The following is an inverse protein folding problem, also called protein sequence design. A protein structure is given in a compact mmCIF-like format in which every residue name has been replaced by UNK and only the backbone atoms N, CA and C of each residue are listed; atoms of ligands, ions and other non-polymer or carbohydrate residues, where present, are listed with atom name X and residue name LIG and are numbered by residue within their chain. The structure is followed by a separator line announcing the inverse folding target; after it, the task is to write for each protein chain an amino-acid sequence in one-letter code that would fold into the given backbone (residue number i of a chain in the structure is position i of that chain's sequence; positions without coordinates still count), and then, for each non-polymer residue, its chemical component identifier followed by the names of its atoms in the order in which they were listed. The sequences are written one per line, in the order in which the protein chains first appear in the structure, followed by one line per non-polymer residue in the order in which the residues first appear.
data_IF_349735431991
#
_entry.id   IF_349735431991
#
_cell.length_a   1.000
_cell.length_b   1.000
_cell.length_c   1.000
_cell.angle_alpha   90.00
_cell.angle_beta   90.00
_cell.angle_gamma   90.00
#
_symmetry.space_group_name_H-M   'P 1'
#
loop_
_entity.id
_entity.type
_entity.pdbx_description
1 polymer ?
#
# COMPACT_ATOMS: atom_id res chain seq x y z
N UNK A 1 -51.64 -30.30 -21.37
CA UNK A 1 -52.00 -29.09 -20.91
C UNK A 1 -50.34 -28.32 -20.50
N UNK A 2 -49.83 -27.42 -21.41
CA UNK A 2 -48.41 -26.81 -21.37
C UNK A 2 -48.49 -25.75 -20.20
N UNK A 3 -48.59 -25.56 -19.36
CA UNK A 3 -48.71 -23.68 -18.61
C UNK A 3 -47.62 -23.17 -18.45
N UNK A 4 -46.44 -23.57 -19.16
CA UNK A 4 -45.09 -22.34 -19.16
C UNK A 4 -45.34 -21.72 -20.12
N UNK A 5 -45.92 -20.92 -20.75
CA UNK A 5 -45.52 -20.35 -21.91
C UNK A 5 -45.68 -18.89 -21.11
N UNK A 6 -44.22 -18.13 -21.06
CA UNK A 6 -44.00 -16.65 -21.00
C UNK A 6 -45.23 -15.80 -21.68
N UNK A 7 -46.28 -14.60 -21.06
CA UNK A 7 -46.87 -14.00 -21.72
C UNK A 7 -45.95 -12.86 -22.18
N UNK A 8 -46.27 -12.52 -23.48
CA UNK A 8 -45.54 -11.18 -23.83
C UNK A 8 -45.58 -10.09 -23.41
N UNK A 9 -46.55 -9.62 -22.29
CA UNK A 9 -46.08 -8.44 -21.01
C UNK A 9 -45.04 -8.71 -20.14
N UNK A 10 -45.17 -9.62 -19.61
CA UNK A 10 -43.63 -10.88 -19.16
C UNK A 10 -42.03 -10.39 -19.50
N UNK A 11 -42.58 -11.05 -21.11
CA UNK A 11 -41.14 -10.30 -22.06
C UNK A 11 -40.91 -9.44 -21.99
N UNK A 12 -41.45 -8.22 -22.33
CA UNK A 12 -41.85 -7.08 -23.08
C UNK A 12 -41.18 -6.55 -21.64
N UNK A 13 -41.50 -6.59 -20.50
CA UNK A 13 -40.65 -6.04 -19.00
C UNK A 13 -39.58 -6.70 -18.93
N UNK A 14 -39.40 -8.11 -18.70
CA UNK A 14 -37.83 -8.60 -18.91
C UNK A 14 -37.22 -7.74 -19.68
N UNK A 15 -37.60 -7.51 -21.25
CA UNK A 15 -36.54 -6.78 -22.09
C UNK A 15 -36.29 -5.76 -21.61
N UNK A 16 -37.14 -4.54 -20.93
CA UNK A 16 -36.93 -3.32 -20.38
C UNK A 16 -36.22 -3.49 -19.41
N UNK A 17 -36.15 -3.99 -18.73
CA UNK A 17 -35.07 -4.45 -16.92
C UNK A 17 -34.11 -4.59 -17.65
N UNK A 18 -33.97 -5.57 -18.53
CA UNK A 18 -31.90 -5.63 -19.27
C UNK A 18 -31.75 -4.51 -19.84
N UNK A 19 -32.64 -3.66 -20.71
CA UNK A 19 -31.55 -2.42 -21.33
C UNK A 19 -31.72 -1.17 -20.67
N UNK A 20 -32.12 -1.16 -19.57
CA UNK A 20 -32.22 -0.06 -18.93
C UNK A 20 -30.47 -0.44 -17.90
N UNK A 21 -30.60 -1.84 -17.08
CA UNK A 21 -29.48 -1.78 -16.75
C UNK A 21 -28.21 -1.89 -17.71
N UNK A 22 -28.30 -1.81 -18.89
CA UNK A 22 -27.07 -2.07 -19.84
C UNK A 22 -26.71 -0.55 -19.91
N UNK A 23 -28.14 0.65 -19.57
CA UNK A 23 -26.94 2.27 -20.18
C UNK A 23 -26.40 2.54 -18.90
N UNK A 24 -27.27 1.95 -17.51
CA UNK A 24 -26.83 2.70 -16.43
C UNK A 24 -25.72 2.20 -15.23
N UNK A 25 -25.58 0.88 -15.77
CA UNK A 25 -24.44 0.11 -15.15
C UNK A 25 -22.86 0.21 -15.83
N UNK A 26 -22.59 0.32 -17.00
CA UNK A 26 -21.65 -0.26 -17.75
C UNK A 26 -20.48 0.87 -17.94
N UNK A 27 -20.85 2.32 -17.92
CA UNK A 27 -19.87 3.20 -18.23
C UNK A 27 -18.73 4.16 -17.18
N UNK A 28 -19.54 4.45 -15.90
CA UNK A 28 -18.96 4.78 -15.12
C UNK A 28 -18.33 3.98 -13.36
N UNK A 29 -19.10 3.33 -13.23
CA UNK A 29 -18.85 2.00 -12.34
C UNK A 29 -17.98 1.36 -12.85
N UNK A 30 -17.28 0.82 -13.63
CA UNK A 30 -16.91 0.13 -14.07
C UNK A 30 -15.30 0.74 -14.60
N UNK A 31 -14.64 2.34 -14.80
CA UNK A 31 -14.13 3.02 -14.95
C UNK A 31 -13.48 3.51 -13.60
N UNK A 32 -14.06 4.43 -12.45
CA UNK A 32 -14.21 4.48 -11.17
C UNK A 32 -13.46 3.57 -10.34
N UNK A 33 -13.94 2.51 -10.58
CA UNK A 33 -13.59 1.01 -9.74
C UNK A 33 -12.44 0.54 -10.04
N UNK A 34 -12.06 0.27 -11.25
CA UNK A 34 -10.42 -0.19 -11.97
C UNK A 34 -9.08 0.96 -11.88
N UNK A 35 -9.48 2.18 -11.50
CA UNK A 35 -8.92 2.73 -11.26
C UNK A 35 -8.58 3.34 -9.59
N UNK A 36 -9.49 3.16 -8.92
CA UNK A 36 -9.19 3.00 -7.34
C UNK A 36 -8.88 1.84 -6.93
N UNK A 37 -8.69 0.41 -7.82
CA UNK A 37 -7.98 -0.57 -7.81
C UNK A 37 -6.85 -0.74 -7.82
N UNK A 38 -6.64 0.04 -9.37
CA UNK A 38 -4.85 0.27 -9.59
C UNK A 38 -4.31 0.98 -8.86
N UNK A 39 -4.63 2.24 -8.48
CA UNK A 39 -4.01 2.87 -7.18
C UNK A 39 -3.87 2.51 -6.54
N UNK A 40 -4.59 1.75 -5.94
CA UNK A 40 -4.52 1.04 -4.25
C UNK A 40 -3.30 -0.11 -4.28
N UNK A 41 -3.37 -0.74 -5.44
CA UNK A 41 -2.17 -1.53 -5.84
C UNK A 41 -0.51 -1.01 -5.99
N UNK A 42 -0.96 -0.06 -6.68
CA UNK A 42 0.27 0.84 -7.48
C UNK A 42 0.84 1.48 -5.67
N UNK A 43 -0.09 1.77 -4.80
CA UNK A 43 0.24 2.86 -3.76
C UNK A 43 0.95 1.61 -2.97
N UNK A 44 0.26 0.26 -2.41
CA UNK A 44 0.80 -0.43 -1.59
C UNK A 44 2.05 -1.12 -2.09
N UNK A 45 2.54 -1.72 -3.51
CA UNK A 45 3.31 -2.11 -3.72
C UNK A 45 4.87 -1.06 -3.93
N UNK A 46 4.39 0.09 -4.57
CA UNK A 46 5.54 1.22 -3.89
C UNK A 46 6.08 1.29 -2.64
N UNK A 47 4.73 0.99 -1.39
CA UNK A 47 5.56 1.39 -0.10
C UNK A 47 6.17 0.18 0.09
N UNK A 48 5.98 -1.29 -0.54
CA UNK A 48 6.65 -2.05 -0.30
C UNK A 48 8.19 -2.19 -0.58
N UNK A 49 8.49 -1.83 -2.12
CA UNK A 49 9.39 -1.41 -2.68
C UNK A 49 10.48 -0.44 -1.83
N UNK A 50 9.99 0.28 -1.58
CA UNK A 50 10.42 1.64 -0.52
C UNK A 50 10.98 0.95 0.94
N UNK A 51 10.35 0.27 1.26
CA UNK A 51 10.44 -0.33 3.26
C UNK A 51 11.50 -1.66 2.78
N UNK A 52 11.49 -2.32 1.21
CA UNK A 52 12.54 -3.08 1.15
C UNK A 52 13.99 -2.19 0.93
N UNK A 53 13.89 -0.98 0.57
CA UNK A 53 15.28 0.07 0.06
C UNK A 53 15.54 0.51 1.38
N UNK A 54 14.28 0.48 2.56
CA UNK A 54 14.81 1.73 3.48
C UNK A 54 14.92 0.07 4.77
N UNK A 55 15.30 -1.06 4.49
CA UNK A 55 15.04 -2.10 5.63
C UNK A 55 16.19 -2.07 6.87
N UNK A 56 17.95 -1.53 6.06
CA UNK A 56 18.29 -0.84 7.37
C UNK A 56 18.23 0.24 8.53
N UNK A 57 16.83 0.75 8.10
CA UNK A 57 16.78 1.95 9.09
C UNK A 57 15.08 1.56 9.78
N UNK A 58 14.77 0.52 9.59
CA UNK A 58 13.44 0.27 9.75
C UNK A 58 13.93 -0.81 10.82
N UNK A 59 13.54 -0.87 12.43
CA UNK A 59 14.00 -1.49 13.39
C UNK A 59 13.45 -2.94 13.14
N UNK A 60 11.92 -2.78 12.93
CA UNK A 60 10.97 -4.34 12.97
C UNK A 60 10.32 -3.58 11.52
N UNK A 61 11.33 -4.10 10.32
CA UNK A 61 10.64 -4.10 9.10
C UNK A 61 9.73 -5.12 8.42
N UNK A 62 9.50 -6.09 9.12
CA UNK A 62 8.76 -7.26 8.60
C UNK A 62 7.14 -6.88 8.89
N UNK A 63 6.91 -6.03 9.54
CA UNK A 63 5.70 -5.75 10.28
C UNK A 63 4.56 -5.21 8.98
N UNK A 64 5.30 -3.78 8.63
CA UNK A 64 4.89 -2.79 7.70
C UNK A 64 4.40 -3.81 6.63
N UNK A 65 5.95 -4.43 5.80
CA UNK A 65 5.85 -5.32 4.88
C UNK A 65 4.61 -6.57 4.63
N UNK A 66 4.33 -7.16 5.60
CA UNK A 66 3.37 -8.15 6.06
C UNK A 66 1.86 -7.34 5.66
N UNK A 67 1.53 -5.95 6.42
CA UNK A 67 0.52 -5.17 6.42
C UNK A 67 0.44 -4.67 4.80
N UNK A 68 1.30 -4.61 3.98
CA UNK A 68 0.93 -3.57 2.75
C UNK A 68 0.97 -5.08 1.89
N UNK A 69 2.01 -5.58 1.96
CA UNK A 69 1.64 -7.05 1.23
C UNK A 69 0.28 -7.66 1.29
N UNK A 70 -0.51 -7.93 2.51
CA UNK A 70 -2.06 -8.16 3.13
C UNK A 70 -3.16 -7.08 1.87
N UNK A 71 -2.31 -5.68 2.09
CA UNK A 71 -3.14 -4.72 0.94
C UNK A 71 -3.39 -5.60 -0.39
N UNK A 72 -2.41 -5.55 -0.66
CA UNK A 72 -2.30 -6.03 -2.09
C UNK A 72 -3.12 -7.11 -2.60
N UNK A 73 -2.79 -8.54 -1.84
CA UNK A 73 -3.43 -9.74 -1.81
C UNK A 73 -5.28 -9.21 -1.59
N UNK A 74 -5.72 -8.29 -0.71
CA UNK A 74 -6.95 -7.59 -0.58
C UNK A 74 -7.32 -7.00 -2.03
N UNK A 75 -6.74 -6.00 -2.80
CA UNK A 75 -6.80 -5.39 -3.50
C UNK A 75 -6.92 -6.68 -4.92
N UNK A 76 -6.35 -7.61 -4.92
CA UNK A 76 -6.37 -8.88 -5.87
C UNK A 76 -6.93 -9.31 -5.83
N UNK A 77 -7.94 -10.35 -4.51
CA UNK A 77 -9.10 -10.79 -4.77
C UNK A 77 -10.19 -9.96 -4.52
N UNK A 78 -10.60 -8.60 -4.42
CA UNK A 78 -11.38 -8.00 -4.65
C UNK A 78 -11.45 -7.33 -6.08
N UNK A 79 -10.44 -7.20 -6.80
CA UNK A 79 -10.49 -7.45 -8.29
C UNK A 79 -11.02 -8.62 -9.25
N UNK A 80 -10.68 -9.34 -8.57
CA UNK A 80 -11.28 -10.99 -9.63
C UNK A 80 -12.41 -11.47 -9.22
N UNK A 81 -13.00 -10.72 -7.66
CA UNK A 81 -14.47 -10.97 -7.09
C UNK A 81 -14.92 -10.39 -8.19
N UNK A 82 -15.17 -9.22 -8.73
CA UNK A 82 -15.46 -8.24 -9.04
C UNK A 82 -15.50 -8.05 -10.65
N UNK A 83 -14.24 -9.05 -11.85
CA UNK A 83 -14.35 -10.03 -12.84
C UNK A 83 -15.28 -10.97 -12.85
N UNK A 84 -15.73 -11.89 -12.03
CA UNK A 84 -16.15 -13.07 -11.64
C UNK A 84 -17.73 -12.41 -11.99
N UNK A 85 -18.25 -11.42 -11.04
CA UNK A 85 -19.64 -10.87 -11.20
C UNK A 85 -20.11 -10.42 -12.81
N UNK A 86 -18.90 -9.35 -13.05
CA UNK A 86 -19.17 -8.95 -14.69
C UNK A 86 -19.28 -9.62 -15.79
N UNK A 87 -18.13 -11.03 -15.74
CA UNK A 87 -18.48 -12.24 -16.54
C UNK A 87 -19.80 -12.99 -16.25
N UNK A 88 -19.82 -12.55 -15.32
CA UNK A 88 -21.45 -13.65 -14.96
C UNK A 88 -22.64 -13.34 -14.98
N UNK A 89 -22.62 -11.77 -15.14
CA UNK A 89 -23.50 -10.45 -15.44
C UNK A 89 -23.73 -10.84 -17.57
N UNK A 90 -22.24 -10.58 -17.75
CA UNK A 90 -22.59 -10.81 -19.37
C UNK A 90 -23.16 -12.01 -19.67
N UNK A 91 -22.50 -12.94 -19.70
CA UNK A 91 -23.00 -14.44 -19.72
C UNK A 91 -24.12 -14.34 -19.46
N UNK A 92 -25.22 -13.92 -18.50
CA UNK A 92 -26.36 -14.32 -18.48
C UNK A 92 -27.31 -13.27 -18.83
N UNK A 93 -26.77 -11.88 -19.51
CA UNK A 93 -27.20 -11.17 -20.86
C UNK A 93 -27.79 -11.65 -21.63
N UNK A 94 -26.52 -12.26 -21.88
CA UNK A 94 -26.07 -12.93 -23.46
C UNK A 94 -26.98 -13.98 -23.93
N UNK A 95 -26.85 -14.68 -22.78
CA UNK A 95 -28.24 -16.32 -22.89
C UNK A 95 -29.29 -15.99 -22.90
N UNK A 96 -29.84 -14.66 -22.08
CA UNK A 96 -31.31 -14.47 -22.41
C UNK A 96 -32.00 -13.68 -23.74
N UNK A 97 -30.40 -12.83 -24.15
CA UNK A 97 -30.90 -11.97 -25.67
C UNK A 97 -30.75 -13.03 -26.56
N UNK A 98 -30.03 -14.53 -26.68
CA UNK A 98 -30.02 -15.36 -27.30
C UNK A 98 -31.60 -16.16 -27.84
N UNK A 99 -31.82 -16.30 -26.17
CA UNK A 99 -32.78 -16.77 -25.77
C UNK A 99 -34.30 -16.16 -26.50
N UNK A 100 -34.35 -15.22 -26.94
CA UNK A 100 -35.28 -13.99 -27.00
C UNK A 100 -35.40 -13.74 -28.44
N UNK A 101 -34.16 -13.96 -29.21
CA UNK A 101 -34.00 -13.88 -30.28
C UNK A 101 -34.43 -15.17 -30.99
N UNK A 102 -33.97 -16.47 -30.57
CA UNK A 102 -34.62 -17.89 -30.77
C UNK A 102 -36.15 -18.03 -31.13
N UNK A 103 -36.62 -17.19 -30.73
CA UNK A 103 -38.36 -17.28 -30.26
C UNK A 103 -38.92 -18.87 -30.21
N UNK A 104 -38.53 -19.98 -30.54
CA UNK A 104 -38.75 -21.29 -30.96
C UNK A 104 -38.53 -22.16 -29.71
N UNK A 105 -39.27 -22.62 -28.49
CA UNK A 105 -39.64 -23.19 -28.06
C UNK A 105 -37.83 -23.37 -26.99
N UNK A 106 -37.84 -22.43 -26.24
CA UNK A 106 -36.42 -22.88 -25.06
C UNK A 106 -36.93 -23.72 -25.00
N UNK A 107 -35.95 -24.88 -24.77
CA UNK A 107 -36.10 -26.31 -23.98
C UNK A 107 -35.75 -25.85 -22.27
N UNK A 108 -36.83 -26.79 -21.69
CA UNK A 108 -36.80 -26.99 -20.23
C UNK A 108 -35.65 -27.15 -19.43
N UNK A 109 -34.36 -27.56 -20.23
CA UNK A 109 -33.28 -28.00 -19.92
C UNK A 109 -32.21 -26.66 -19.82
N UNK A 110 -32.20 -25.87 -20.27
CA UNK A 110 -31.89 -24.79 -20.92
C UNK A 110 -32.74 -23.85 -19.57
N UNK A 111 -33.98 -23.73 -19.75
CA UNK A 111 -34.25 -22.58 -18.74
C UNK A 111 -33.81 -22.98 -17.43
N UNK A 112 -33.82 -24.45 -16.88
CA UNK A 112 -33.56 -24.66 -15.51
C UNK A 112 -31.83 -24.37 -15.30
N UNK A 113 -31.20 -24.36 -15.88
CA UNK A 113 -29.61 -24.14 -16.40
C UNK A 113 -29.65 -22.41 -16.01
N UNK A 114 -30.23 -21.46 -16.94
CA UNK A 114 -30.12 -20.03 -16.31
C UNK A 114 -30.90 -19.95 -15.51
N UNK A 115 -31.93 -20.64 -14.62
CA UNK A 115 -32.27 -20.34 -13.44
C UNK A 115 -31.19 -20.92 -12.31
N UNK A 116 -30.38 -21.82 -12.33
CA UNK A 116 -28.94 -22.53 -11.25
C UNK A 116 -28.47 -21.01 -11.16
N UNK A 117 -27.89 -20.80 -12.77
CA UNK A 117 -27.07 -19.21 -12.71
C UNK A 117 -27.11 -18.13 -12.30
N UNK A 118 -28.74 -17.81 -11.80
CA UNK A 118 -28.99 -16.95 -11.50
C UNK A 118 -29.24 -17.14 -10.11
N UNK A 119 -30.05 -17.92 -9.74
CA UNK A 119 -29.66 -18.26 -7.89
C UNK A 119 -28.38 -17.76 -7.21
N UNK A 120 -27.17 -18.85 -8.19
CA UNK A 120 -26.37 -18.55 -7.65
C UNK A 120 -25.04 -17.10 -8.09
N UNK A 121 -25.77 -16.16 -8.80
CA UNK A 121 -25.35 -14.79 -9.14
C UNK A 121 -26.23 -13.86 -7.91
N UNK A 122 -27.23 -14.26 -7.24
CA UNK A 122 -28.28 -13.60 -6.18
C UNK A 122 -27.67 -13.33 -5.01
N UNK A 123 -27.01 -14.77 -4.71
CA UNK A 123 -26.09 -15.01 -3.74
C UNK A 123 -24.91 -14.51 -3.70
N UNK A 124 -24.05 -14.17 -4.92
CA UNK A 124 -22.53 -13.72 -5.10
C UNK A 124 -23.15 -12.24 -4.93
N UNK A 125 -24.11 -11.51 -5.46
CA UNK A 125 -24.39 -10.23 -5.25
C UNK A 125 -24.30 -9.76 -3.99
N UNK A 126 -25.80 -10.55 -3.12
CA UNK A 126 -25.58 -9.94 -1.40
C UNK A 126 -24.75 -10.18 -1.08
N UNK A 127 -23.99 -11.21 -1.31
CA UNK A 127 -22.44 -11.13 -0.87
C UNK A 127 -21.44 -10.41 -0.81
N UNK A 128 -21.38 -9.60 -2.19
CA UNK A 128 -20.56 -8.57 -2.80
C UNK A 128 -21.42 -7.21 -1.94
N UNK A 129 -22.76 -7.36 -1.80
CA UNK A 129 -23.17 -6.07 -1.32
C UNK A 129 -23.21 -5.96 0.11
N UNK A 130 -22.76 -7.18 0.67
CA UNK A 130 -23.20 -7.18 2.36
C UNK A 130 -21.08 -6.80 2.55
N UNK A 131 -20.61 -7.30 1.82
CA UNK A 131 -18.98 -7.25 1.57
C UNK A 131 -18.61 -5.57 1.39
N UNK A 132 -19.15 -4.06 1.22
CA UNK A 132 -18.81 -3.10 1.20
C UNK A 132 -17.70 -2.81 2.05
N UNK A 133 -17.61 -3.54 3.41
CA UNK A 133 -16.24 -3.25 3.87
C UNK A 133 -15.11 -3.87 3.47
N UNK A 134 -15.34 -4.45 2.47
CA UNK A 134 -13.88 -5.48 1.50
C UNK A 134 -13.57 -4.20 0.43
N UNK A 135 -14.18 -3.02 0.47
CA UNK A 135 -13.89 -2.02 -0.54
C UNK A 135 -12.49 -1.13 0.19
N UNK A 136 -12.70 -0.73 1.51
CA UNK A 136 -12.09 0.04 2.63
C UNK A 136 -11.41 -0.83 2.93
N UNK A 137 -10.86 -1.72 2.65
CA UNK A 137 -9.70 -2.94 3.41
C UNK A 137 -8.75 -2.60 2.98
N UNK A 138 -8.25 -2.50 1.67
CA UNK A 138 -6.94 -2.07 1.08
C UNK A 138 -6.68 -0.56 1.50
N UNK A 139 -7.49 0.38 1.98
CA UNK A 139 -7.45 1.50 2.04
C UNK A 139 -7.38 1.45 3.85
N UNK A 140 -7.50 0.45 4.34
CA UNK A 140 -7.34 0.62 5.79
C UNK A 140 -5.86 0.00 6.01
N UNK A 141 -5.51 -1.58 5.41
CA UNK A 141 -4.30 -1.57 5.47
C UNK A 141 -3.33 -0.81 4.78
N UNK A 142 -3.28 0.05 4.14
CA UNK A 142 -2.35 1.54 3.53
C UNK A 142 -2.58 2.31 4.43
N UNK A 143 -3.31 2.66 5.56
CA UNK A 143 -3.35 3.67 6.53
C UNK A 143 -2.57 2.72 7.70
N UNK A 144 -2.93 1.55 8.14
CA UNK A 144 -2.64 1.11 8.97
C UNK A 144 -0.67 0.81 8.60
N UNK A 145 -0.22 0.34 7.79
CA UNK A 145 0.87 -0.06 7.35
C UNK A 145 1.71 1.28 7.47
N UNK A 146 1.08 2.30 6.61
CA UNK A 146 1.70 3.72 6.89
C UNK A 146 2.43 3.82 8.34
N UNK A 147 0.88 4.15 9.64
CA UNK A 147 1.29 3.89 10.67
C UNK A 147 2.32 2.99 11.43
N UNK A 148 2.33 1.71 10.88
CA UNK A 148 3.48 0.62 11.48
C UNK A 148 4.93 1.16 10.90
N UNK A 149 4.67 1.48 9.69
CA UNK A 149 6.29 1.82 9.37
C UNK A 149 6.82 3.15 10.30
N UNK A 150 5.96 4.43 10.35
CA UNK A 150 6.15 5.38 11.49
C UNK A 150 7.29 4.96 12.25
N UNK A 151 5.98 3.83 13.42
CA UNK A 151 6.22 3.27 14.52
C UNK A 151 7.56 2.86 14.43
N UNK A 152 7.91 1.74 13.11
CA UNK A 152 9.44 1.00 13.28
C UNK A 152 10.11 1.89 12.77
N UNK A 153 10.53 2.96 12.54
CA UNK A 153 12.00 4.02 12.18
C UNK A 153 12.29 4.12 13.20
N UNK A 154 13.60 3.65 13.37
CA UNK A 154 14.94 3.13 14.47
C UNK A 154 15.02 5.25 14.19
N UNK A 155 14.76 5.85 14.88
CA UNK A 155 15.07 7.26 14.76
C UNK A 155 16.67 7.60 15.45
N UNK A 156 16.83 6.81 16.07
CA UNK A 156 18.74 6.76 16.33
C UNK A 156 19.47 6.60 15.31
N UNK A 157 19.02 5.17 14.15
CA UNK A 157 19.63 5.63 13.13
C UNK A 157 19.57 6.05 12.54
N UNK A 158 18.62 6.70 11.95
CA UNK A 158 18.01 7.43 11.01
C UNK A 158 18.94 8.84 11.33
N UNK A 159 19.01 8.96 12.79
CA UNK A 159 20.13 10.18 12.86
C UNK A 159 21.86 10.14 13.13
N UNK A 160 22.22 8.84 12.65
CA UNK A 160 23.21 8.24 12.85
C UNK A 160 23.84 8.36 11.19
N UNK A 161 22.57 8.36 10.27
CA UNK A 161 22.77 8.41 8.96
C UNK A 161 23.27 7.08 8.32
N UNK A 162 23.24 5.66 9.03
CA UNK A 162 23.45 4.61 8.61
C UNK A 162 24.75 4.07 8.66
N UNK A 163 25.16 2.82 8.21
CA UNK A 163 26.36 2.24 8.33
C UNK A 163 27.44 3.41 7.70
N UNK A 164 27.22 3.64 6.68
CA UNK A 164 28.23 4.61 5.62
C UNK A 164 28.85 5.86 6.34
N UNK A 165 27.53 6.24 7.28
CA UNK A 165 27.53 7.54 7.92
C UNK A 165 28.20 7.32 9.47
N UNK A 166 28.05 6.13 9.63
CA UNK A 166 28.76 5.54 11.01
C UNK A 166 30.48 5.19 10.87
N UNK A 167 30.54 4.98 9.85
CA UNK A 167 32.28 4.87 9.03
C UNK A 167 32.85 6.29 9.25
N UNK A 168 32.19 6.96 8.80
CA UNK A 168 32.43 8.32 8.29
C UNK A 168 32.76 8.99 9.51
N UNK A 169 31.41 8.99 10.62
CA UNK A 169 31.70 9.32 11.68
C UNK A 169 33.17 8.63 13.02
N UNK A 170 33.56 7.77 12.66
CA UNK A 170 34.28 7.01 13.45
C UNK A 170 35.45 7.30 12.30
N UNK A 171 35.92 7.51 11.42
CA UNK A 171 37.11 8.23 10.63
C UNK A 171 37.51 9.90 11.31
N UNK A 172 36.16 10.45 11.22
CA UNK A 172 36.54 11.58 11.67
C UNK A 172 36.90 11.89 12.95
N UNK A 173 35.99 10.82 13.88
CA UNK A 173 36.64 11.06 15.02
C UNK A 173 38.19 10.50 15.79
N UNK A 174 38.42 9.69 14.58
CA UNK A 174 39.49 8.82 14.72
C UNK A 174 41.00 10.09 14.51
N UNK A 175 40.63 11.03 13.13
CA UNK A 175 41.63 12.10 12.99
C UNK A 175 41.41 13.10 14.00
N UNK A 176 40.37 13.56 14.66
CA UNK A 176 40.28 14.47 15.64
C UNK A 176 41.50 14.36 17.18
N UNK A 177 41.00 12.77 17.03
CA UNK A 177 42.36 12.37 18.23
C UNK A 177 43.44 12.07 18.08
N UNK A 178 43.80 11.59 16.74
CA UNK A 178 45.20 11.71 16.11
C UNK A 178 46.29 13.30 16.44
N UNK A 179 47.36 13.49 17.14
CA UNK A 179 48.15 14.00 17.42
C UNK A 179 48.43 15.21 16.73
N UNK A 180 48.15 15.15 15.40
CA UNK A 180 48.38 15.74 13.99
C UNK A 180 47.05 15.40 13.05
N UNK A 181 45.75 16.55 13.68
CA UNK A 181 44.41 16.38 12.72
C UNK A 181 44.98 16.42 10.98
N UNK A 182 44.23 15.72 10.47
CA UNK A 182 44.29 16.19 8.85
C UNK A 182 43.54 17.04 8.16
N UNK A 183 42.77 17.63 9.11
CA UNK A 183 41.65 18.36 8.80
C UNK A 183 41.08 19.28 10.04
N UNK A 184 41.01 21.03 10.01
CA UNK A 184 41.02 21.23 11.16
C UNK A 184 39.81 21.69 11.29
N UNK A 185 38.83 21.54 10.43
CA UNK A 185 36.98 21.59 9.93
C UNK A 185 36.30 20.45 10.26
N UNK A 186 37.20 18.94 11.37
CA UNK A 186 36.99 17.71 11.61
C UNK A 186 35.94 18.02 12.69
N UNK A 187 35.91 18.73 13.70
CA UNK A 187 34.71 19.52 14.72
C UNK A 187 33.45 19.96 14.19
N UNK A 188 33.49 20.71 13.07
CA UNK A 188 32.05 21.42 12.39
C UNK A 188 31.51 20.56 11.70
N UNK A 189 32.15 19.57 10.69
CA UNK A 189 31.71 18.25 9.67
C UNK A 189 31.44 16.73 10.89
N UNK A 190 32.01 17.21 12.21
CA UNK A 190 31.64 15.96 12.86
C UNK A 190 29.86 16.40 13.55
N UNK A 191 29.69 17.98 13.81
CA UNK A 191 28.27 18.19 14.23
C UNK A 191 27.49 18.22 13.58
N UNK A 192 27.94 18.68 12.17
CA UNK A 192 27.11 18.75 10.85
C UNK A 192 26.38 17.58 10.73
N UNK A 193 27.15 15.95 10.32
CA UNK A 193 26.98 15.02 10.55
C UNK A 193 26.06 14.50 10.95
N UNK A 194 26.17 14.93 12.33
CA UNK A 194 25.04 14.63 13.49
C UNK A 194 25.72 13.15 14.10
N UNK A 195 27.22 13.24 14.13
CA UNK A 195 27.77 12.02 14.54
C UNK A 195 27.64 11.97 16.32
N UNK A 196 27.71 10.89 16.76
CA UNK A 196 27.41 10.47 18.34
C UNK A 196 29.11 10.39 18.55
N UNK A 197 30.05 10.80 19.88
CA UNK A 197 31.35 10.54 20.53
C UNK A 197 30.83 8.98 20.63
N UNK A 198 32.13 7.86 20.59
CA UNK A 198 31.88 6.54 20.79
C UNK A 198 32.98 6.65 21.52
N UNK A 199 33.73 5.76 22.85
CA UNK A 199 34.52 5.69 23.05
C UNK A 199 35.33 6.20 24.33
N UNK A 200 36.55 5.97 24.89
CA UNK A 200 37.21 6.60 26.26
C UNK A 200 37.67 7.18 25.47
N UNK A 201 37.52 8.58 25.44
CA UNK A 201 38.39 9.56 25.01
C UNK A 201 37.56 10.74 24.63
N UNK A 202 35.95 11.10 24.47
CA UNK A 202 35.55 11.77 23.97
C UNK A 202 35.66 13.11 23.74
N UNK A 203 35.37 13.47 22.48
CA UNK A 203 36.15 14.64 21.72
C UNK A 203 35.42 15.95 22.28
N UNK A 204 34.65 16.26 23.04
CA UNK A 204 34.06 17.10 23.76
C UNK A 204 34.80 17.61 25.36
N UNK A 205 36.02 16.12 25.69
CA UNK A 205 37.02 16.30 26.82
C UNK A 205 38.61 17.03 25.81
N UNK A 206 38.97 16.89 25.52
CA UNK A 206 40.07 17.73 24.42
C UNK A 206 39.77 18.85 24.11
N UNK A 207 38.45 19.78 23.51
CA UNK A 207 37.94 20.90 22.92
C UNK A 207 38.13 21.52 24.66
N UNK A 208 37.59 21.02 25.55
CA UNK A 208 37.38 22.24 27.21
C UNK A 208 38.60 22.42 27.59
N UNK A 209 38.89 21.48 28.08
CA UNK A 209 40.52 21.63 28.68
C UNK A 209 41.58 22.32 27.51
N UNK A 210 41.46 22.29 26.24
CA UNK A 210 42.30 23.52 24.90
C UNK A 210 41.57 25.12 25.45
N UNK A 211 40.49 24.73 25.50
CA UNK A 211 39.76 26.25 25.32
C UNK A 211 39.88 26.61 27.30
N UNK A 212 40.02 26.07 27.94
CA UNK A 212 40.54 26.13 29.39
C UNK A 212 41.48 26.96 29.54
N UNK A 213 42.72 25.94 28.95
CA UNK A 213 44.27 26.13 28.20
C UNK A 213 44.09 27.71 28.35
N UNK A 214 43.56 28.12 27.08
CA UNK A 214 43.45 29.48 26.44
C UNK A 214 42.96 30.54 27.06
N UNK A 215 41.96 30.61 27.55
CA UNK A 215 41.39 31.31 28.93
C UNK A 215 42.07 31.98 29.53
N UNK A 216 42.74 30.59 30.70
CA UNK A 216 43.63 30.87 31.43
C UNK A 216 45.04 31.81 30.84
N UNK A 217 45.73 31.02 29.31
CA UNK A 217 46.28 31.92 29.07
C UNK A 217 46.15 33.53 28.70
N UNK A 218 44.94 33.79 28.10
CA UNK A 218 44.56 35.26 28.38
C UNK A 218 44.13 35.93 29.34
N UNK A 219 44.18 35.31 30.36
CA UNK A 219 43.65 35.60 32.03
C UNK A 219 44.81 36.14 32.42
N UNK A 220 46.29 36.00 31.78
CA UNK A 220 47.64 35.83 32.81
C UNK A 220 47.73 37.40 32.71
N UNK A 221 47.82 38.15 33.82
CA UNK A 221 48.67 39.48 33.41
C UNK A 221 50.47 39.30 32.96
N UNK A 222 50.45 40.41 31.98
CA UNK A 222 51.34 40.33 31.43
C UNK A 222 51.72 41.25 32.32
N UNK A 223 53.40 40.52 33.31
CA UNK A 223 54.03 41.21 33.87
C UNK A 223 55.95 41.35 33.04
#
# INVERSE_FOLDING_TARGET
MDHNSITPEQFANLTAAVTDNRATGKTLQDKTGAFIQATTIAVNGGACIALLSAIDKVGFSYLPYVIFLAGIILSLLRSSIAHIIATRHIAITTAIEIAILNKKTIDVEQLQNVKKLANGYEALTLWSRRSEWLRFMPIITFVVGCVATGVSIDRDKVAAGGPANVARCAALQEDMLRARPRRLDSRELFQALGCRPQGEGSVYAVGERAIRKLTKAAQAPNI
#
